data_IF_330491945270
#
_entry.id   IF_330491945270
#
_cell.length_a   1.000
_cell.length_b   1.000
_cell.length_c   1.000
_cell.angle_alpha   90.00
_cell.angle_beta   90.00
_cell.angle_gamma   90.00
#
_symmetry.space_group_name_H-M   'P 1'
#
loop_
_entity.id
_entity.type
_entity.pdbx_description
1 polymer ?
#
# COMPACT_ATOMS: atom_id res chain seq x y z
N UNK A 1 54.09 45.19 -40.03
CA UNK A 1 53.60 46.72 -39.50
C UNK A 1 52.20 46.31 -39.18
N UNK A 2 51.93 46.56 -38.23
CA UNK A 2 50.41 46.92 -37.69
C UNK A 2 48.79 46.32 -38.32
N UNK A 3 48.47 44.85 -37.96
CA UNK A 3 47.25 45.47 -36.61
C UNK A 3 45.92 45.88 -36.54
N UNK A 4 44.67 45.14 -36.80
CA UNK A 4 43.46 45.35 -35.78
C UNK A 4 42.73 44.20 -35.89
N UNK A 5 42.08 44.73 -34.67
CA UNK A 5 41.06 43.57 -33.80
C UNK A 5 40.20 43.47 -33.95
N UNK A 6 38.98 42.68 -33.60
CA UNK A 6 37.20 42.88 -33.23
C UNK A 6 36.93 42.01 -34.12
N UNK A 7 35.57 41.16 -34.02
CA UNK A 7 34.85 41.21 -33.05
C UNK A 7 34.49 39.49 -33.02
N UNK A 8 35.11 39.08 -31.48
CA UNK A 8 33.75 37.99 -30.96
C UNK A 8 32.22 38.54 -30.86
N UNK A 9 31.28 38.47 -31.16
CA UNK A 9 29.73 38.28 -30.71
C UNK A 9 29.52 37.48 -29.50
N UNK A 10 29.73 37.73 -28.00
CA UNK A 10 29.64 36.65 -27.46
C UNK A 10 27.77 37.08 -27.19
N UNK A 11 27.39 35.60 -27.02
CA UNK A 11 25.97 35.36 -27.18
C UNK A 11 25.47 35.23 -25.62
N UNK A 12 25.10 36.26 -24.47
CA UNK A 12 24.89 35.90 -23.34
C UNK A 12 23.50 35.34 -23.12
N UNK A 13 23.18 33.95 -22.94
CA UNK A 13 22.55 33.44 -22.26
C UNK A 13 22.03 34.38 -20.78
N UNK A 14 21.02 34.89 -20.73
CA UNK A 14 20.98 34.91 -19.33
C UNK A 14 20.32 33.74 -18.31
N UNK A 15 20.33 32.61 -17.86
CA UNK A 15 20.15 31.87 -17.08
C UNK A 15 19.36 32.50 -16.38
N UNK A 16 17.61 32.68 -16.59
CA UNK A 16 17.10 32.93 -15.30
C UNK A 16 16.95 32.00 -13.88
N UNK A 17 18.02 32.05 -13.00
CA UNK A 17 17.82 31.73 -11.70
C UNK A 17 16.56 31.95 -11.13
N UNK A 18 15.37 30.89 -11.12
CA UNK A 18 14.52 30.84 -10.51
C UNK A 18 14.75 30.82 -8.86
N UNK A 19 14.89 31.33 -8.38
CA UNK A 19 15.10 31.05 -6.97
C UNK A 19 13.42 30.75 -6.33
N UNK A 20 13.40 29.47 -6.26
CA UNK A 20 12.16 29.10 -5.50
C UNK A 20 12.16 29.25 -4.27
N UNK A 21 11.37 30.19 -3.54
CA UNK A 21 11.00 30.56 -2.47
C UNK A 21 10.35 29.63 -1.85
N UNK A 22 10.70 28.96 -0.59
CA UNK A 22 9.87 27.69 -0.22
C UNK A 22 8.90 28.54 0.24
N UNK A 23 7.35 27.58 -0.41
CA UNK A 23 6.31 28.22 -0.63
C UNK A 23 5.94 27.37 1.30
N UNK A 24 6.19 27.70 2.15
CA UNK A 24 5.39 27.46 3.48
C UNK A 24 4.18 26.23 2.97
N UNK A 25 4.82 24.98 3.12
CA UNK A 25 3.49 24.09 2.50
C UNK A 25 2.87 24.08 4.34
N UNK A 26 1.57 24.88 4.37
CA UNK A 26 0.48 25.15 5.13
C UNK A 26 0.16 23.19 5.17
N UNK A 27 1.02 22.33 6.12
CA UNK A 27 0.49 21.43 6.01
C UNK A 27 -0.85 21.16 6.67
N UNK A 28 -1.62 20.43 6.25
CA UNK A 28 -2.90 19.74 6.66
C UNK A 28 -2.59 19.12 7.46
N UNK A 29 -2.54 19.87 8.73
CA UNK A 29 -3.01 19.26 9.79
C UNK A 29 -3.78 18.13 10.15
N UNK A 30 -3.98 17.08 9.19
CA UNK A 30 -5.27 16.23 9.91
C UNK A 30 -4.77 16.66 11.45
N UNK A 31 -6.57 16.95 11.56
CA UNK A 31 -6.41 16.73 13.00
C UNK A 31 -6.55 15.85 14.20
N UNK A 32 -5.19 16.23 14.17
CA UNK A 32 -4.31 14.70 15.48
C UNK A 32 -5.45 15.29 16.76
N UNK A 33 -6.56 14.77 17.06
CA UNK A 33 -7.09 14.69 18.40
C UNK A 33 -5.60 14.68 19.61
N UNK A 34 -5.06 14.92 20.20
CA UNK A 34 -4.09 13.99 20.33
C UNK A 34 -4.04 13.74 21.82
N UNK A 35 -5.25 13.59 22.20
CA UNK A 35 -6.21 13.11 23.46
C UNK A 35 -6.59 11.95 22.79
N UNK A 36 -7.42 11.30 21.94
CA UNK A 36 -8.03 10.28 21.96
C UNK A 36 -7.71 9.25 22.17
N UNK A 37 -7.79 8.39 23.21
CA UNK A 37 -7.20 6.58 23.53
C UNK A 37 -7.63 5.91 22.48
N UNK A 38 -7.15 5.78 21.66
CA UNK A 38 -6.95 3.90 20.82
C UNK A 38 -7.91 3.69 20.87
N UNK A 39 -9.10 3.50 19.72
CA UNK A 39 -10.26 3.00 20.26
C UNK A 39 -9.90 1.40 19.61
N UNK A 40 -10.26 0.74 20.67
CA UNK A 40 -10.38 -0.70 20.67
C UNK A 40 -11.44 -1.60 20.30
N UNK A 41 -11.22 -2.78 19.71
CA UNK A 41 -12.03 -3.32 19.26
C UNK A 41 -11.99 -4.60 19.75
N UNK A 42 -11.56 -5.05 20.56
CA UNK A 42 -11.67 -6.38 21.29
C UNK A 42 -12.69 -6.39 22.50
N UNK A 43 -13.56 -7.27 22.03
CA UNK A 43 -14.99 -7.38 22.62
C UNK A 43 -15.85 -5.83 22.38
N UNK A 44 -16.03 -5.84 21.20
CA UNK A 44 -16.44 -4.40 21.13
C UNK A 44 -17.68 -4.93 21.29
N UNK A 45 -18.32 -4.12 22.50
CA UNK A 45 -19.65 -3.77 22.74
C UNK A 45 -20.65 -5.33 23.06
N UNK A 46 -19.19 -6.02 23.92
CA UNK A 46 -19.48 -7.20 24.30
C UNK A 46 -20.05 -8.73 23.29
N UNK A 47 -19.40 -8.36 21.98
CA UNK A 47 -19.60 -9.09 20.82
C UNK A 47 -18.26 -9.83 20.95
N UNK A 48 -18.46 -11.54 21.68
CA UNK A 48 -17.86 -12.52 22.16
C UNK A 48 -16.82 -12.68 20.71
N UNK A 49 -17.30 -12.58 19.36
CA UNK A 49 -16.52 -12.86 18.29
C UNK A 49 -15.34 -12.49 18.34
N UNK A 50 -15.37 -10.28 18.64
CA UNK A 50 -14.45 -9.54 18.67
C UNK A 50 -13.42 -9.69 19.77
N UNK A 51 -13.34 -10.76 20.55
CA UNK A 51 -12.42 -10.87 21.32
C UNK A 51 -11.10 -11.44 20.71
N UNK A 52 -10.06 -10.62 21.44
CA UNK A 52 -8.77 -10.51 20.65
C UNK A 52 -8.39 -9.93 19.15
N UNK A 53 -9.32 -9.33 18.98
CA UNK A 53 -9.46 -8.87 17.73
C UNK A 53 -8.00 -7.83 17.43
N UNK A 54 -7.88 -7.13 18.39
CA UNK A 54 -6.75 -5.75 18.66
C UNK A 54 -5.46 -6.42 18.34
N UNK A 55 -5.57 -8.22 18.48
CA UNK A 55 -4.07 -9.26 18.41
C UNK A 55 -3.45 -8.75 16.68
N UNK A 56 -4.45 -8.23 15.81
CA UNK A 56 -4.07 -8.18 14.09
C UNK A 56 -2.83 -7.14 14.50
N UNK A 57 -3.80 -6.07 14.56
CA UNK A 57 -2.98 -4.60 14.18
C UNK A 57 -3.12 -3.69 15.58
N UNK A 58 -3.26 -3.73 16.58
CA UNK A 58 -3.31 -3.09 17.97
C UNK A 58 -4.31 -2.07 17.80
N UNK A 59 -4.87 -1.70 19.06
CA UNK A 59 -5.76 -0.50 19.16
C UNK A 59 -5.76 0.89 18.57
N UNK A 60 -4.78 1.13 18.19
CA UNK A 60 -3.78 1.71 17.36
C UNK A 60 -3.08 1.93 16.47
N UNK A 61 -3.37 0.87 15.81
CA UNK A 61 -3.35 0.64 14.47
C UNK A 61 -4.10 -0.33 13.54
N UNK A 62 -5.54 -0.06 13.67
CA UNK A 62 -6.80 -0.63 13.40
C UNK A 62 -6.80 -1.01 12.13
N UNK A 63 -5.95 -0.21 10.89
CA UNK A 63 -5.98 -0.33 9.57
C UNK A 63 -4.88 -1.02 8.95
N UNK A 64 -4.00 -1.74 9.67
CA UNK A 64 -2.59 -2.63 9.62
C UNK A 64 -1.67 -1.67 8.77
N UNK A 65 -1.46 -0.60 8.99
CA UNK A 65 -0.45 0.22 8.11
C UNK A 65 0.79 -0.27 9.09
N UNK A 66 1.71 -0.97 8.40
CA UNK A 66 2.83 -1.38 8.81
C UNK A 66 3.67 -0.43 8.15
N UNK A 67 4.55 -0.03 9.87
CA UNK A 67 5.64 1.21 9.37
C UNK A 67 7.20 0.97 9.13
N UNK A 68 7.22 -0.62 9.70
CA UNK A 68 8.75 -1.59 9.60
C UNK A 68 8.57 -2.68 8.91
N UNK A 69 9.41 -2.70 7.82
CA UNK A 69 9.19 -4.04 6.92
C UNK A 69 10.82 -4.54 7.19
N UNK A 70 10.88 -6.04 7.03
CA UNK A 70 12.08 -6.52 6.70
C UNK A 70 12.10 -6.66 5.21
N UNK A 71 13.47 -6.05 4.50
CA UNK A 71 13.54 -6.64 3.45
C UNK A 71 14.35 -7.52 3.43
N UNK A 72 14.03 -8.91 2.70
CA UNK A 72 14.33 -10.27 2.46
C UNK A 72 14.89 -9.66 0.96
N UNK A 73 16.43 -10.50 0.99
CA UNK A 73 17.62 -10.15 -0.24
C UNK A 73 16.92 -11.56 -0.70
N UNK A 74 16.82 -11.50 -2.02
CA UNK A 74 16.53 -12.98 -2.77
C UNK A 74 17.70 -13.09 -3.47
N UNK A 75 17.69 -14.86 -3.71
CA UNK A 75 18.82 -15.70 -4.57
C UNK A 75 18.81 -14.74 -5.83
N UNK A 76 17.56 -14.61 -6.54
CA UNK A 76 17.42 -14.53 -7.73
C UNK A 76 16.28 -13.04 -7.65
N UNK A 77 16.84 -12.14 -8.81
CA UNK A 77 15.88 -11.14 -8.64
C UNK A 77 14.33 -11.40 -9.22
N UNK A 78 13.63 -10.88 -8.03
CA UNK A 78 11.93 -11.14 -8.72
C UNK A 78 11.47 -9.83 -9.43
N UNK A 79 11.50 -9.59 -10.61
CA UNK A 79 11.17 -8.76 -11.80
C UNK A 79 9.61 -9.07 -12.35
N UNK A 80 9.47 -7.53 -12.72
CA UNK A 80 7.90 -7.85 -13.09
C UNK A 80 7.83 -8.42 -14.80
N UNK A 81 6.57 -9.08 -14.91
CA UNK A 81 6.43 -9.72 -15.81
C UNK A 81 5.38 -8.73 -16.62
N UNK A 82 5.40 -8.23 -18.02
CA UNK A 82 4.09 -8.02 -18.92
C UNK A 82 3.30 -9.10 -18.74
N UNK A 83 1.74 -8.61 -18.45
CA UNK A 83 0.94 -9.43 -18.49
C UNK A 83 -0.70 -8.90 -19.19
N UNK A 84 -1.52 -9.58 -19.64
CA UNK A 84 -2.56 -8.99 -19.78
C UNK A 84 -3.42 -8.47 -18.89
N UNK A 85 -3.60 -7.45 -18.98
CA UNK A 85 -4.94 -6.15 -17.76
C UNK A 85 -5.89 -7.23 -17.16
N UNK A 86 -6.60 -7.80 -18.57
CA UNK A 86 -7.94 -8.37 -17.78
C UNK A 86 -7.83 -9.77 -17.18
N UNK A 87 -6.12 -10.47 -17.18
CA UNK A 87 -6.58 -11.55 -16.97
C UNK A 87 -5.36 -11.04 -15.09
N UNK A 88 -5.26 -9.64 -14.84
CA UNK A 88 -4.66 -9.42 -13.67
C UNK A 88 -5.90 -9.08 -12.79
N UNK A 89 -7.26 -8.70 -13.62
CA UNK A 89 -8.07 -8.18 -13.23
C UNK A 89 -9.06 -9.19 -12.37
N UNK A 90 -9.02 -10.27 -13.46
CA UNK A 90 -9.63 -11.93 -13.30
C UNK A 90 -9.14 -12.24 -11.84
N UNK A 91 -7.99 -12.20 -11.39
CA UNK A 91 -7.45 -13.13 -10.04
C UNK A 91 -7.70 -11.93 -9.36
N UNK A 92 -7.95 -10.84 -9.09
CA UNK A 92 -7.84 -9.33 -8.47
C UNK A 92 -9.82 -9.66 -7.70
N UNK A 93 -10.34 -9.62 -8.77
CA UNK A 93 -11.78 -9.68 -8.49
C UNK A 93 -12.32 -11.44 -7.61
N UNK A 94 -11.31 -12.40 -7.95
CA UNK A 94 -11.72 -13.57 -7.13
C UNK A 94 -10.73 -13.21 -5.87
N UNK A 95 -10.24 -12.85 -5.30
CA UNK A 95 -9.29 -12.12 -4.03
C UNK A 95 -10.81 -11.11 -3.61
N UNK A 96 -11.73 -10.40 -4.46
CA UNK A 96 -12.47 -9.75 -3.82
C UNK A 96 -14.05 -10.44 -3.79
N UNK A 97 -14.26 -11.46 -4.58
CA UNK A 97 -15.21 -11.99 -3.91
C UNK A 97 -15.00 -13.40 -2.95
N UNK A 98 -13.87 -13.66 -2.62
CA UNK A 98 -12.93 -14.88 -1.77
C UNK A 98 -13.32 -14.07 -0.06
N UNK A 99 -12.76 -12.64 -0.52
CA UNK A 99 -13.20 -11.93 0.63
C UNK A 99 -14.38 -11.54 1.30
N UNK A 100 -15.64 -11.57 0.55
CA UNK A 100 -16.91 -11.47 0.75
C UNK A 100 -17.43 -12.86 1.21
N UNK A 101 -16.54 -14.03 0.69
CA UNK A 101 -17.10 -14.99 0.77
C UNK A 101 -16.66 -15.22 2.55
N UNK A 102 -15.84 -15.25 2.64
CA UNK A 102 -14.60 -15.56 3.92
C UNK A 102 -15.89 -14.24 5.31
N UNK A 103 -16.03 -13.46 5.11
CA UNK A 103 -16.61 -12.46 6.16
C UNK A 103 -17.97 -12.73 6.01
N UNK A 104 -18.70 -13.31 4.86
CA UNK A 104 -20.35 -13.62 5.08
C UNK A 104 -20.49 -14.68 5.29
N UNK A 105 -19.43 -15.88 5.47
CA UNK A 105 -19.92 -17.75 5.64
C UNK A 105 -19.24 -17.75 7.53
N UNK A 106 -18.15 -17.34 7.57
CA UNK A 106 -17.44 -17.25 8.54
C UNK A 106 -18.10 -16.42 10.04
N UNK A 107 -18.47 -15.12 10.11
CA UNK A 107 -18.81 -14.23 10.53
C UNK A 107 -20.60 -14.23 11.01
N UNK A 108 -21.03 -14.66 11.84
CA UNK A 108 -22.64 -14.36 12.20
C UNK A 108 -22.97 -13.13 12.87
N UNK A 109 -21.98 -12.15 13.29
CA UNK A 109 -22.91 -11.13 13.49
C UNK A 109 -22.25 -9.81 12.40
N UNK A 110 -23.11 -8.75 12.04
CA UNK A 110 -23.36 -7.86 11.10
C UNK A 110 -22.42 -6.77 11.21
N UNK A 111 -22.21 -6.46 12.66
CA UNK A 111 -21.11 -5.52 13.66
C UNK A 111 -19.99 -6.05 13.00
N UNK A 112 -19.42 -7.68 13.33
CA UNK A 112 -18.38 -8.12 13.35
C UNK A 112 -18.04 -7.78 11.96
N UNK A 113 -19.02 -8.52 11.31
CA UNK A 113 -18.40 -8.54 9.86
C UNK A 113 -18.32 -7.04 9.41
N UNK A 114 -18.78 -5.84 9.39
CA UNK A 114 -18.73 -4.60 9.01
C UNK A 114 -17.14 -4.02 9.70
N UNK A 115 -16.97 -4.59 10.66
CA UNK A 115 -15.93 -4.27 11.88
C UNK A 115 -14.28 -4.88 10.70
N UNK A 116 -14.60 -6.28 10.53
CA UNK A 116 -13.48 -6.99 10.11
C UNK A 116 -13.48 -6.62 8.50
N UNK A 117 -14.64 -6.05 7.88
CA UNK A 117 -14.48 -5.66 6.65
C UNK A 117 -14.13 -4.47 6.34
N UNK A 118 -14.03 -3.50 7.30
CA UNK A 118 -14.00 -2.03 7.07
C UNK A 118 -11.58 -2.17 7.47
N UNK A 119 -11.75 -3.02 8.38
CA UNK A 119 -10.13 -2.75 8.44
C UNK A 119 -9.73 -3.56 7.72
N UNK A 120 -10.22 -4.92 6.68
CA UNK A 120 -9.59 -5.33 5.60
C UNK A 120 -9.53 -3.98 4.18
N UNK A 121 -10.68 -3.60 3.85
CA UNK A 121 -10.65 -2.86 3.29
C UNK A 121 -9.52 -1.48 3.25
N UNK A 122 -10.03 -0.21 4.41
CA UNK A 122 -8.53 0.40 4.90
C UNK A 122 -6.82 0.01 4.55
N UNK A 123 -6.65 -1.51 4.66
CA UNK A 123 -5.67 -2.41 5.04
C UNK A 123 -5.17 -2.24 3.14
N UNK A 124 -5.36 -2.66 2.63
CA UNK A 124 -5.30 -2.33 0.94
C UNK A 124 -5.37 -1.24 0.46
N UNK A 125 -6.03 -0.25 1.03
CA UNK A 125 -6.07 0.95 0.45
C UNK A 125 -4.44 1.90 1.21
N UNK A 126 -3.60 1.40 2.20
CA UNK A 126 -2.64 1.75 2.22
C UNK A 126 -1.23 1.67 1.10
N UNK A 127 -1.59 0.17 0.59
CA UNK A 127 -0.92 0.03 -0.70
C UNK A 127 -0.52 0.58 -2.06
N UNK A 128 -1.74 1.43 -2.47
CA UNK A 128 -2.10 2.90 -3.07
C UNK A 128 -0.78 3.51 -3.11
N UNK A 129 -0.68 4.09 -1.82
CA UNK A 129 0.51 4.77 -0.92
C UNK A 129 2.03 4.09 -1.72
N UNK A 130 2.19 3.07 -1.45
CA UNK A 130 3.50 2.42 -1.86
C UNK A 130 3.75 2.38 -3.81
N UNK A 131 2.69 1.46 -4.36
CA UNK A 131 2.81 2.05 -5.80
C UNK A 131 2.96 3.36 -6.14
N UNK A 132 2.61 4.42 -5.33
CA UNK A 132 2.69 5.82 -5.65
C UNK A 132 4.50 5.97 -5.07
N UNK A 133 5.05 5.57 -4.35
CA UNK A 133 6.18 5.90 -3.55
C UNK A 133 6.14 7.20 -2.87
N UNK A 134 5.01 7.00 -2.40
CA UNK A 134 4.46 8.24 -1.14
C UNK A 134 4.99 7.58 0.23
N UNK A 135 4.67 6.31 0.52
CA UNK A 135 5.29 5.54 1.58
C UNK A 135 6.53 5.85 1.58
N UNK A 136 6.73 5.52 2.94
CA UNK A 136 8.18 5.42 3.45
C UNK A 136 8.64 3.53 2.99
N UNK A 137 8.20 2.50 2.30
CA UNK A 137 7.98 1.68 1.72
C UNK A 137 8.13 0.77 0.06
N UNK A 138 9.16 -0.29 -0.25
CA UNK A 138 8.50 -0.47 -1.50
C UNK A 138 7.37 -0.99 -1.64
N UNK A 139 6.81 -0.88 -3.22
CA UNK A 139 5.61 -1.95 -3.85
C UNK A 139 5.68 -2.87 -3.58
N UNK A 140 5.36 -3.43 -2.45
CA UNK A 140 5.96 -4.96 -2.15
C UNK A 140 4.84 -5.84 -1.56
N UNK A 141 5.21 -7.24 -1.01
CA UNK A 141 4.39 -7.97 0.06
C UNK A 141 5.19 -8.92 0.79
N UNK A 142 4.35 -9.26 1.79
CA UNK A 142 4.93 -10.36 2.23
C UNK A 142 5.11 -11.41 1.56
N UNK A 143 6.37 -12.05 1.50
CA UNK A 143 6.06 -13.37 0.83
C UNK A 143 5.39 -14.65 1.73
N UNK A 144 5.72 -14.91 3.24
CA UNK A 144 5.04 -15.82 4.00
C UNK A 144 4.27 -15.74 4.12
N UNK A 145 3.16 -15.02 4.42
CA UNK A 145 1.77 -14.73 4.06
C UNK A 145 1.41 -14.94 3.19
N UNK A 146 1.66 -14.45 1.94
CA UNK A 146 0.76 -14.56 0.40
C UNK A 146 1.09 -16.08 0.12
N UNK A 147 2.17 -16.71 0.58
CA UNK A 147 2.32 -18.28 0.34
C UNK A 147 0.79 -19.15 0.66
N UNK A 148 0.35 -18.37 1.47
CA UNK A 148 -0.81 -18.77 2.46
C UNK A 148 -1.86 -19.23 1.26
N UNK A 149 -1.95 -18.28 0.27
CA UNK A 149 -3.57 -17.96 -0.36
C UNK A 149 -4.00 -19.52 -0.21
N UNK A 150 -3.54 -21.26 -0.87
CA UNK A 150 -3.78 -21.93 -1.14
C UNK A 150 -4.61 -22.79 0.11
N UNK A 151 -4.50 -22.30 1.58
CA UNK A 151 -4.91 -22.45 2.31
C UNK A 151 -6.04 -21.59 2.84
N UNK A 152 -6.93 -21.26 1.85
CA UNK A 152 -7.42 -20.58 2.60
C UNK A 152 -9.31 -21.25 2.38
N UNK A 153 -9.29 -22.28 1.26
CA UNK A 153 -10.09 -23.57 0.81
C UNK A 153 -9.50 -24.61 0.93
N UNK A 154 -10.73 -25.66 1.39
CA UNK A 154 -10.34 -26.83 1.65
C UNK A 154 -10.64 -27.40 -0.27
N UNK A 155 -10.26 -28.92 -0.16
CA UNK A 155 -10.57 -29.31 -1.22
C UNK A 155 -11.46 -29.62 -2.04
N UNK A 156 -12.43 -29.29 -1.36
CA UNK A 156 -14.12 -29.34 -1.41
C UNK A 156 -14.67 -28.14 -2.17
N UNK A 157 -13.96 -27.04 -1.53
CA UNK A 157 -14.13 -25.99 -1.66
C UNK A 157 -14.57 -25.39 -0.49
N UNK A 158 -14.97 -25.98 0.25
CA UNK A 158 -15.02 -25.30 1.73
C UNK A 158 -14.30 -23.82 1.70
N UNK A 159 -14.62 -23.34 2.82
CA UNK A 159 -13.39 -22.51 3.90
C UNK A 159 -12.67 -23.21 4.79
N UNK A 160 -11.61 -23.10 4.95
CA UNK A 160 -10.79 -23.58 5.80
C UNK A 160 -10.41 -22.88 7.15
N UNK A 161 -11.50 -22.94 7.83
CA UNK A 161 -10.90 -22.79 9.47
C UNK A 161 -10.08 -22.75 10.43
N UNK A 162 -8.81 -23.26 9.69
CA UNK A 162 -8.01 -23.61 11.07
C UNK A 162 -6.96 -22.55 11.17
N UNK A 163 -6.65 -22.45 12.31
CA UNK A 163 -5.39 -21.48 12.51
C UNK A 163 -4.18 -21.39 11.69
N UNK A 164 -4.07 -20.15 10.83
CA UNK A 164 -2.39 -20.39 9.93
C UNK A 164 -1.31 -20.26 10.49
N UNK A 165 -1.73 -19.70 11.94
CA UNK A 165 -0.24 -20.05 12.63
C UNK A 165 0.52 -18.74 12.38
N UNK A 166 -0.55 -17.15 12.19
CA UNK A 166 0.38 -15.86 12.47
C UNK A 166 -0.63 -14.90 12.46
N UNK A 167 0.24 -13.77 13.29
CA UNK A 167 -0.82 -12.58 13.76
C UNK A 167 -0.55 -11.65 12.85
N UNK A 168 -0.97 -10.63 12.83
CA UNK A 168 -0.79 -8.49 12.25
C UNK A 168 0.44 -8.59 12.36
N UNK A 169 0.90 -8.76 13.57
CA UNK A 169 2.70 -8.83 14.02
C UNK A 169 3.49 -9.33 12.76
N UNK A 170 3.00 -10.12 12.52
CA UNK A 170 4.22 -11.39 11.39
C UNK A 170 3.87 -10.64 10.13
N UNK A 171 2.91 -9.78 9.49
CA UNK A 171 2.83 -8.99 8.89
C UNK A 171 4.17 -7.95 8.53
N UNK A 172 4.96 -8.16 7.55
CA UNK A 172 6.10 -7.40 6.67
C UNK A 172 7.31 -7.75 7.22
N UNK A 173 7.52 -9.38 8.17
CA UNK A 173 8.49 -9.78 8.30
C UNK A 173 9.06 -10.42 7.29
N UNK A 174 8.97 -10.39 6.15
CA UNK A 174 9.21 -11.20 5.21
C UNK A 174 8.84 -10.41 3.80
N UNK A 175 9.14 -9.20 3.79
CA UNK A 175 8.62 -8.36 2.91
C UNK A 175 9.68 -8.33 1.47
N UNK A 176 8.90 -8.75 0.71
CA UNK A 176 9.88 -8.45 -0.93
C UNK A 176 9.41 -7.43 -1.88
N UNK A 177 10.06 -6.83 -2.21
CA UNK A 177 10.12 -6.06 -3.48
C UNK A 177 10.18 -6.04 -5.02
N UNK A 178 9.29 -6.86 -5.60
CA UNK A 178 9.77 -6.58 -6.83
C UNK A 178 10.42 -5.49 -8.13
N UNK A 179 12.02 -5.97 -8.11
CA UNK A 179 13.23 -4.89 -9.05
C UNK A 179 12.49 -5.23 -10.31
N UNK A 180 13.61 -4.43 -11.52
CA UNK A 180 13.15 -3.93 -12.42
C UNK A 180 12.85 -2.68 -13.51
N UNK A 181 11.95 -2.43 -14.33
CA UNK A 181 11.62 -1.37 -14.96
C UNK A 181 10.43 -0.83 -14.71
N UNK A 182 10.06 -1.11 -13.81
CA UNK A 182 8.47 -0.81 -13.54
C UNK A 182 8.12 0.69 -12.88
N UNK A 183 9.55 1.35 -12.50
CA UNK A 183 9.63 2.58 -11.75
C UNK A 183 10.68 3.20 -12.67
N UNK A 184 10.86 4.59 -12.54
CA UNK A 184 11.45 5.23 -13.85
C UNK A 184 11.57 6.87 -12.61
N UNK A 185 12.78 6.97 -11.74
CA UNK A 185 12.62 8.16 -10.63
C UNK A 185 12.40 9.85 -11.36
N UNK A 186 12.64 9.37 -12.74
CA UNK A 186 12.78 10.98 -13.03
C UNK A 186 11.13 11.27 -13.65
N UNK A 187 10.36 9.77 -14.20
CA UNK A 187 9.04 10.36 -15.34
C UNK A 187 7.98 9.52 -14.63
N UNK A 188 8.18 8.67 -13.35
CA UNK A 188 7.33 7.67 -13.46
C UNK A 188 6.38 8.22 -11.80
N UNK A 189 6.61 9.11 -11.31
CA UNK A 189 6.41 10.28 -10.16
C UNK A 189 5.04 11.03 -10.66
N UNK A 190 5.05 12.04 -12.17
CA UNK A 190 3.94 12.18 -12.37
C UNK A 190 3.02 11.64 -13.29
N UNK A 191 3.34 11.12 -13.87
CA UNK A 191 2.47 10.28 -14.68
C UNK A 191 1.68 8.72 -13.83
N UNK A 192 2.18 8.74 -12.63
CA UNK A 192 1.51 7.65 -11.49
C UNK A 192 0.49 8.63 -11.04
N UNK A 193 1.15 10.13 -10.89
CA UNK A 193 0.02 10.86 -9.88
C UNK A 193 -1.20 11.19 -10.69
N UNK A 194 -0.83 11.24 -11.82
CA UNK A 194 -1.81 11.64 -13.41
C UNK A 194 -2.87 10.60 -13.48
N UNK A 195 -2.36 9.14 -13.19
CA UNK A 195 -3.12 7.99 -13.28
C UNK A 195 -3.78 7.72 -12.11
N UNK A 196 -3.47 8.27 -10.87
CA UNK A 196 -3.94 8.11 -9.38
C UNK A 196 -5.24 8.91 -9.41
N UNK A 197 -5.24 10.22 -10.13
CA UNK A 197 -5.82 11.40 -9.99
C UNK A 197 -7.20 10.88 -11.04
N UNK A 198 -6.78 10.49 -12.48
CA UNK A 198 -7.82 10.58 -13.08
C UNK A 198 -8.77 9.28 -12.60
N UNK A 199 -7.80 8.23 -12.06
CA UNK A 199 -9.00 6.91 -10.91
C UNK A 199 -9.78 7.84 -10.06
N UNK A 200 -9.32 8.72 -9.86
CA UNK A 200 -10.51 8.65 -8.38
C UNK A 200 -11.37 10.01 -8.95
N UNK A 201 -11.09 10.79 -10.20
CA UNK A 201 -12.37 11.36 -11.00
C UNK A 201 -13.34 10.28 -11.63
N UNK A 202 -13.10 8.77 -11.83
CA UNK A 202 -14.08 8.04 -12.68
C UNK A 202 -14.49 7.10 -11.60
N UNK A 203 -14.33 7.56 -10.47
CA UNK A 203 -15.16 6.62 -9.30
C UNK A 203 -16.47 7.61 -8.38
#
# INVERSE_FOLDING_TARGET
MFGRFSKFAAIAAMVAISSALPHDLSTFTARTEKNKSPLSFDSWNGISSLSGFDDFYGSDNYSGKVSSVTIIEQESQLVCHTQKIEIIQQRLLILQEMAKKIITETICEVETQTIVFQQFHESIGHFGGDIRHKSSKGAGYDKSIASQYSNIVNSDGSLNTTDLGFSGKDNGNNYVVPTGSNWNNQTSPASVDAAYNATKSAM
#
